data_IF_314964462459
#
_entry.id   IF_314964462459
#
_cell.length_a   1.000
_cell.length_b   1.000
_cell.length_c   1.000
_cell.angle_alpha   90.00
_cell.angle_beta   90.00
_cell.angle_gamma   90.00
#
_symmetry.space_group_name_H-M   'P 1'
#
loop_
_entity.id
_entity.type
_entity.pdbx_description
1 polymer ?
#
# COMPACT_ATOMS: atom_id res chain seq x y z
N UNK A 1 -12.70 0.29 -5.09
CA UNK A 1 -11.30 0.65 -4.43
C UNK A 1 -11.64 1.32 -3.07
N UNK A 2 -10.96 0.27 -1.50
CA UNK A 2 -11.55 1.04 -0.42
C UNK A 2 -10.19 2.05 -0.49
N UNK A 3 -10.77 2.97 -0.09
CA UNK A 3 -9.64 4.09 0.70
C UNK A 3 -8.92 3.90 1.79
N UNK A 4 -7.85 3.45 1.86
CA UNK A 4 -7.23 3.53 3.09
C UNK A 4 -6.81 4.76 3.85
N UNK A 5 -6.33 5.05 3.80
CA UNK A 5 -5.80 7.01 3.90
C UNK A 5 -5.15 7.71 2.89
N UNK A 6 -4.83 8.99 3.13
CA UNK A 6 -4.23 10.02 2.64
C UNK A 6 -3.10 10.60 3.63
N UNK A 7 -1.61 10.65 2.61
CA UNK A 7 -1.41 11.94 3.21
C UNK A 7 -0.30 12.67 2.38
N UNK A 8 -0.88 14.16 2.98
CA UNK A 8 -0.48 14.97 2.32
C UNK A 8 -1.60 14.94 0.60
N UNK A 9 -0.88 15.56 -0.33
CA UNK A 9 -1.59 15.53 -1.53
C UNK A 9 -1.41 13.43 -2.47
N UNK A 10 -0.53 12.71 -1.38
CA UNK A 10 -0.73 11.43 -1.96
C UNK A 10 -1.96 10.29 -1.10
N UNK A 11 -2.46 9.46 -2.10
CA UNK A 11 -3.23 8.47 -1.75
C UNK A 11 -2.85 7.36 -1.56
N UNK A 12 -3.00 6.63 -0.26
CA UNK A 12 -2.47 5.31 -0.07
C UNK A 12 -4.14 4.26 -0.40
N UNK A 13 -4.08 3.09 -1.20
CA UNK A 13 -5.50 2.87 -1.18
C UNK A 13 -5.17 0.76 -1.74
N UNK A 14 -6.03 0.25 -1.64
CA UNK A 14 -5.88 -1.09 -2.38
C UNK A 14 -6.06 -0.85 -3.45
N UNK A 15 -5.95 -2.13 -4.53
CA UNK A 15 -5.89 -2.31 -5.40
C UNK A 15 -7.38 -3.28 -5.95
N UNK A 16 -8.68 -3.24 -6.60
CA UNK A 16 -8.94 -4.19 -5.90
C UNK A 16 -9.28 -5.29 -7.10
N UNK A 17 -9.15 -5.23 -8.11
CA UNK A 17 -8.89 -6.14 -9.48
C UNK A 17 -7.72 -6.49 -9.68
N UNK A 18 -6.60 -7.26 -8.31
CA UNK A 18 -5.50 -8.25 -7.83
C UNK A 18 -5.73 -9.93 -9.12
N UNK A 19 -4.65 -9.55 -9.93
CA UNK A 19 -4.83 -11.17 -10.71
C UNK A 19 -4.85 -12.52 -9.59
N UNK A 20 -5.14 -13.25 -9.93
CA UNK A 20 -4.76 -14.73 -9.26
C UNK A 20 -3.95 -15.25 -9.65
N UNK A 21 -3.37 -15.47 -8.42
CA UNK A 21 -3.40 -16.07 -6.84
C UNK A 21 -3.21 -14.68 -6.49
N UNK A 22 -4.18 -14.21 -5.39
CA UNK A 22 -4.17 -13.06 -4.83
C UNK A 22 -3.00 -12.92 -3.80
N UNK A 23 -2.24 -11.69 -4.43
CA UNK A 23 -0.49 -10.88 -3.65
C UNK A 23 -0.86 -10.94 -2.65
N UNK A 24 0.30 -11.06 -1.84
CA UNK A 24 0.63 -10.33 -0.19
C UNK A 24 0.46 -9.50 -0.23
N UNK A 25 -0.27 -8.93 1.31
CA UNK A 25 -0.70 -7.48 1.76
C UNK A 25 0.29 -6.59 0.96
N UNK A 26 -0.51 -5.18 0.54
CA UNK A 26 0.44 -4.02 0.00
C UNK A 26 -0.50 -3.45 -0.35
N UNK A 27 -0.09 -1.90 -0.21
CA UNK A 27 -0.80 -0.49 -0.83
C UNK A 27 -0.07 0.18 -1.83
N UNK A 28 -0.99 0.69 -2.72
CA UNK A 28 -0.12 1.81 -3.63
C UNK A 28 -0.59 2.58 -3.49
N UNK A 29 0.47 3.92 -4.25
CA UNK A 29 0.77 5.18 -3.67
C UNK A 29 0.69 5.96 -4.88
N UNK A 30 -0.31 7.32 -4.93
CA UNK A 30 -0.19 8.00 -6.19
C UNK A 30 -0.53 9.48 -5.84
N UNK A 31 -0.18 10.44 -6.38
CA UNK A 31 -0.56 11.73 -6.16
C UNK A 31 -1.79 12.21 -6.61
N UNK A 32 -2.70 12.26 -6.07
CA UNK A 32 -4.19 12.50 -6.82
C UNK A 32 -4.67 11.18 -7.15
N UNK A 33 -5.64 11.17 -7.75
CA UNK A 33 -7.10 9.90 -8.03
C UNK A 33 -6.07 8.89 -8.08
N UNK A 34 -6.20 7.79 -8.08
CA UNK A 34 -5.91 6.16 -7.92
C UNK A 34 -5.73 6.13 -9.54
N UNK A 35 -4.72 6.01 -9.81
CA UNK A 35 -4.49 5.26 -11.24
C UNK A 35 -3.84 4.05 -11.82
N UNK A 36 -3.50 3.16 -12.58
CA UNK A 36 -2.72 2.52 -13.11
C UNK A 36 -1.45 2.11 -13.34
N UNK A 37 -0.85 1.83 -12.41
CA UNK A 37 1.05 1.60 -12.43
C UNK A 37 1.44 2.89 -11.42
N UNK A 38 0.72 2.92 -10.43
CA UNK A 38 1.13 3.45 -9.24
C UNK A 38 2.03 2.86 -8.34
N UNK A 39 2.80 3.51 -7.38
CA UNK A 39 3.87 3.14 -6.74
C UNK A 39 3.41 1.85 -5.93
N UNK A 40 3.98 0.76 -5.71
CA UNK A 40 3.63 -0.50 -4.96
C UNK A 40 4.57 -0.80 -4.16
N UNK A 41 4.19 -0.72 -2.86
CA UNK A 41 4.39 -1.10 -1.45
C UNK A 41 4.07 -2.20 -0.64
N UNK A 42 4.45 -3.75 0.08
CA UNK A 42 4.29 -4.30 0.68
C UNK A 42 4.21 -4.15 2.21
N UNK A 43 3.24 -4.94 2.49
CA UNK A 43 3.48 -4.77 4.36
C UNK A 43 4.24 -6.40 4.62
N UNK A 44 4.97 -6.45 5.39
CA UNK A 44 5.91 -7.37 5.87
C UNK A 44 4.69 -7.77 7.65
N UNK A 45 5.12 -8.70 7.91
CA UNK A 45 4.69 -9.16 9.08
C UNK A 45 5.02 -9.03 10.28
N UNK A 46 5.95 -7.82 10.54
CA UNK A 46 6.68 -7.14 11.30
C UNK A 46 6.35 -5.80 11.16
N UNK A 47 4.85 -5.71 10.17
CA UNK A 47 4.38 -4.14 10.47
C UNK A 47 5.18 -2.94 9.15
N UNK A 48 6.56 -3.60 8.83
CA UNK A 48 7.36 -2.84 7.73
C UNK A 48 6.84 -2.56 6.24
N UNK A 49 7.83 -1.62 5.65
CA UNK A 49 7.28 -1.70 4.35
C UNK A 49 8.26 -1.89 3.65
N UNK A 50 8.32 -2.55 2.32
CA UNK A 50 9.44 -2.87 1.59
C UNK A 50 8.76 -2.39 -0.10
N UNK A 51 8.98 -1.51 -0.56
CA UNK A 51 9.20 -1.15 -1.58
C UNK A 51 9.16 -1.87 -2.50
N UNK A 52 8.51 -2.15 -3.80
CA UNK A 52 8.15 -3.23 -5.13
C UNK A 52 8.10 -2.36 -6.04
N UNK A 53 7.82 -0.95 -6.22
CA UNK A 53 8.35 -0.25 -7.80
C UNK A 53 7.94 1.26 -7.13
N UNK A 54 8.68 2.13 -8.25
CA UNK A 54 8.21 3.26 -7.91
C UNK A 54 7.81 4.03 -9.25
N UNK A 55 6.78 3.58 -9.65
CA UNK A 55 6.33 3.62 -10.74
C UNK A 55 5.83 5.34 -11.04
N UNK A 56 5.54 5.45 -10.15
CA UNK A 56 5.12 6.88 -9.88
C UNK A 56 5.76 8.20 -9.81
N UNK A 57 7.06 7.71 -9.77
CA UNK A 57 8.60 8.52 -9.92
C UNK A 57 8.13 9.89 -8.33
N UNK A 58 7.93 9.22 -7.06
CA UNK A 58 7.98 10.04 -5.87
C UNK A 58 9.23 9.54 -5.76
N UNK A 59 9.65 11.24 -5.21
CA UNK A 59 11.04 11.61 -4.90
C UNK A 59 11.20 10.70 -3.60
N UNK A 60 12.34 10.28 -3.71
CA UNK A 60 12.99 9.38 -2.46
C UNK A 60 12.55 9.69 -0.93
N UNK A 61 12.90 10.64 -0.68
CA UNK A 61 12.43 11.56 0.86
C UNK A 61 10.87 11.62 1.18
N UNK A 62 10.43 11.53 -0.05
CA UNK A 62 9.09 11.93 0.11
C UNK A 62 7.81 10.40 0.20
N UNK A 63 8.52 9.58 -0.66
CA UNK A 63 8.52 8.14 -0.42
C UNK A 63 8.98 7.39 0.68
N UNK A 64 10.35 7.45 1.52
CA UNK A 64 10.23 7.13 2.65
C UNK A 64 9.39 7.94 3.74
N UNK A 65 8.93 9.02 3.43
CA UNK A 65 7.71 9.67 4.61
C UNK A 65 7.17 9.05 4.65
N UNK A 66 6.50 8.71 3.72
CA UNK A 66 5.20 8.30 3.51
C UNK A 66 5.08 6.86 3.94
N UNK A 67 6.12 5.83 3.48
CA UNK A 67 6.57 4.81 4.02
C UNK A 67 6.46 4.77 5.44
N UNK A 68 7.10 5.76 6.23
CA UNK A 68 7.18 5.68 7.62
C UNK A 68 5.39 5.68 8.42
N UNK A 69 4.89 6.51 7.59
CA UNK A 69 3.53 6.84 8.45
C UNK A 69 2.22 5.24 7.91
N UNK A 70 3.06 4.92 6.55
CA UNK A 70 2.30 3.23 6.32
C UNK A 70 2.74 2.25 7.42
N UNK A 71 3.87 2.39 7.92
CA UNK A 71 4.62 1.47 8.89
C UNK A 71 3.91 1.49 10.00
N UNK A 72 3.46 2.85 10.59
CA UNK A 72 2.63 3.03 11.81
C UNK A 72 1.74 3.32 12.00
N UNK A 73 0.90 2.94 10.77
CA UNK A 73 -0.35 2.55 11.06
C UNK A 73 -0.41 0.99 9.98
N UNK A 74 0.30 0.09 10.03
CA UNK A 74 0.76 -0.87 9.27
C UNK A 74 -0.76 -1.98 9.91
N UNK A 75 -1.46 -1.88 11.16
CA UNK A 75 -2.10 -2.35 11.89
C UNK A 75 -3.67 -1.95 11.47
N UNK A 76 -3.90 -1.10 11.35
CA UNK A 76 -5.37 -0.69 10.67
C UNK A 76 -4.96 -0.92 8.75
N UNK A 77 -4.44 -1.02 8.62
CA UNK A 77 -3.82 -1.42 6.99
C UNK A 77 -4.49 -2.58 6.74
N UNK A 78 -3.82 -3.77 8.05
CA UNK A 78 -3.81 -5.51 8.00
C UNK A 78 -5.45 -5.22 8.00
N UNK A 79 -5.81 -4.61 8.95
CA UNK A 79 -7.20 -5.26 9.44
C UNK A 79 -8.11 -4.68 7.91
N UNK A 80 -7.96 -3.25 7.58
CA UNK A 80 -8.65 -3.29 6.63
C UNK A 80 -8.60 -4.54 5.14
N UNK A 81 -7.42 -5.02 5.32
CA UNK A 81 -7.06 -5.61 4.20
C UNK A 81 -8.32 -6.94 4.24
N UNK A 82 -8.06 -7.52 6.13
CA UNK A 82 -8.51 -8.96 6.32
C UNK A 82 -10.32 -8.29 5.87
N UNK A 83 -10.49 -7.24 6.13
CA UNK A 83 -12.48 -7.25 5.91
C UNK A 83 -12.14 -6.79 4.57
N UNK A 84 -11.65 -6.84 3.63
CA UNK A 84 -11.91 -6.50 1.86
C UNK A 84 -12.13 -7.72 1.35
N UNK A 85 -10.33 -8.60 1.52
CA UNK A 85 -10.44 -9.93 0.80
C UNK A 85 -10.44 -11.35 1.47
N UNK A 86 -10.80 -10.76 2.82
CA UNK A 86 -10.89 -12.21 3.83
C UNK A 86 -9.98 -13.24 3.70
N UNK A 87 -8.83 -12.76 3.30
CA UNK A 87 -7.31 -13.09 3.66
C UNK A 87 -5.91 -12.43 3.33
N UNK A 88 -5.70 -12.88 3.99
CA UNK A 88 -3.78 -11.71 4.52
C UNK A 88 -2.67 -12.81 4.31
N UNK A 89 -1.32 -12.45 3.16
CA UNK A 89 -0.13 -13.27 2.93
C UNK A 89 0.86 -11.98 3.01
N UNK A 90 1.43 -12.18 3.97
CA UNK A 90 3.12 -11.55 3.93
C UNK A 90 3.65 -11.97 2.89
N UNK A 91 4.14 -10.61 2.30
CA UNK A 91 5.82 -10.61 1.74
C UNK A 91 6.92 -11.32 2.97
N UNK A 92 7.09 -12.50 2.50
CA UNK A 92 8.54 -12.71 3.18
C UNK A 92 8.41 -13.14 5.12
#
# INVERSE_FOLDING_TARGET
MPRVFKVGSYWVYFWANESGPLEPIHVHICMGAPQAGATKVWITQAGKCYLCNNNSRIPSTTLNNIMKVIEARSQEIIDKWVAFFCQVRFYC
#
